data_IF_738092010017
#
_entry.id   IF_738092010017
#
_cell.length_a   1.000
_cell.length_b   1.000
_cell.length_c   1.000
_cell.angle_alpha   90.00
_cell.angle_beta   90.00
_cell.angle_gamma   90.00
#
_symmetry.space_group_name_H-M   'P 1'
#
loop_
_entity.id
_entity.type
_entity.pdbx_description
1 polymer ?
#
# COMPACT_ATOMS: atom_id res chain seq x y z
N UNK A 1 81.52 -18.31 -15.39
CA UNK A 1 80.51 -17.27 -15.16
C UNK A 1 79.50 -17.76 -14.74
N UNK A 2 78.80 -17.47 -13.43
CA UNK A 2 77.52 -17.45 -12.96
C UNK A 2 76.69 -19.03 -12.49
N UNK A 3 76.90 -19.11 -11.36
CA UNK A 3 75.59 -18.61 -10.28
C UNK A 3 74.45 -18.61 -10.51
N UNK A 4 73.36 -19.86 -9.76
CA UNK A 4 73.74 -20.18 -8.71
C UNK A 4 72.00 -20.62 -7.59
N UNK A 5 71.94 -21.74 -6.71
CA UNK A 5 71.39 -21.91 -5.87
C UNK A 5 69.78 -22.71 -6.09
N UNK A 6 69.58 -23.77 -6.05
CA UNK A 6 69.00 -24.26 -5.03
C UNK A 6 68.07 -23.76 -3.97
N UNK A 7 67.17 -24.52 -4.38
CA UNK A 7 65.78 -24.63 -2.98
C UNK A 7 64.52 -23.92 -2.69
N UNK A 8 63.30 -23.90 -3.65
CA UNK A 8 62.04 -24.49 -3.05
C UNK A 8 61.53 -23.73 -1.77
N UNK A 9 60.55 -23.00 -2.12
CA UNK A 9 59.24 -22.11 -1.16
C UNK A 9 58.32 -22.13 -1.69
N UNK A 10 57.46 -22.79 -1.72
CA UNK A 10 55.77 -22.45 -1.54
C UNK A 10 54.92 -21.00 -2.09
N UNK A 11 54.46 -21.36 -3.28
CA UNK A 11 53.05 -20.63 -3.86
C UNK A 11 52.64 -20.89 -2.52
N UNK A 12 52.49 -18.76 -2.01
CA UNK A 12 51.46 -18.68 -1.18
C UNK A 12 50.99 -16.92 -1.98
N UNK A 13 50.10 -17.24 -2.96
CA UNK A 13 49.21 -16.16 -3.18
C UNK A 13 47.86 -15.93 -2.51
N UNK A 14 48.40 -15.32 -0.84
CA UNK A 14 47.31 -14.03 -0.64
C UNK A 14 46.27 -13.09 -1.07
N UNK A 15 45.56 -13.97 -1.83
CA UNK A 15 44.55 -13.09 -2.35
C UNK A 15 43.68 -12.86 -1.24
N UNK A 16 43.75 -11.78 -1.12
CA UNK A 16 42.54 -10.89 -0.02
C UNK A 16 41.39 -11.40 -0.88
N UNK A 17 40.52 -11.94 -0.47
CA UNK A 17 39.14 -11.82 -0.82
C UNK A 17 38.39 -10.61 -0.49
N UNK A 18 38.43 -9.39 -0.65
CA UNK A 18 37.28 -8.62 -0.09
C UNK A 18 36.09 -9.60 -0.38
N UNK A 19 35.62 -10.35 0.47
CA UNK A 19 33.99 -10.47 0.47
C UNK A 19 33.04 -9.04 0.76
N UNK A 20 32.96 -8.89 -0.61
CA UNK A 20 31.43 -8.12 -0.78
C UNK A 20 30.76 -8.65 0.28
N UNK A 21 30.79 -8.11 1.70
CA UNK A 21 30.03 -7.64 2.21
C UNK A 21 28.59 -7.25 2.15
N UNK A 22 27.95 -8.15 1.57
CA UNK A 22 26.73 -7.77 1.67
C UNK A 22 26.10 -7.40 3.12
N UNK A 23 25.46 -6.08 2.36
CA UNK A 23 25.36 -5.10 3.73
C UNK A 23 23.81 -5.80 4.12
N UNK A 24 24.18 -6.76 5.34
CA UNK A 24 23.13 -7.60 6.35
C UNK A 24 22.34 -6.34 6.19
N UNK A 25 21.18 -6.27 6.17
CA UNK A 25 19.70 -5.79 6.61
C UNK A 25 20.17 -5.63 8.23
N UNK A 26 19.79 -5.00 8.66
CA UNK A 26 20.32 -4.80 10.15
C UNK A 26 19.25 -5.24 10.57
N UNK A 27 19.10 -6.42 11.02
CA UNK A 27 17.52 -6.76 11.16
C UNK A 27 17.14 -6.17 13.11
N UNK A 28 16.99 -4.44 12.57
CA UNK A 28 16.02 -4.21 13.55
C UNK A 28 15.25 -5.24 14.01
N UNK A 29 14.99 -5.80 14.77
CA UNK A 29 13.58 -6.86 15.38
C UNK A 29 13.40 -5.23 16.31
N UNK A 30 12.18 -4.24 15.59
CA UNK A 30 11.23 -3.67 16.57
C UNK A 30 10.32 -5.17 15.99
N UNK A 31 9.98 -5.38 17.73
CA UNK A 31 8.89 -5.97 18.21
C UNK A 31 7.79 -5.25 17.80
N UNK A 32 7.44 -4.68 17.12
CA UNK A 32 6.12 -3.01 16.64
C UNK A 32 6.14 -3.50 15.03
N UNK A 33 4.85 -2.80 15.20
CA UNK A 33 3.71 -2.53 13.55
C UNK A 33 4.93 -2.08 12.57
N UNK A 34 5.44 -2.42 11.74
CA UNK A 34 5.64 -1.87 10.63
C UNK A 34 4.54 -0.71 10.15
N UNK A 35 4.43 0.76 9.58
CA UNK A 35 3.54 1.18 9.04
C UNK A 35 3.39 1.35 7.66
N UNK A 36 4.53 0.81 7.04
CA UNK A 36 4.71 0.44 5.58
C UNK A 36 4.30 -0.58 5.45
N UNK A 37 4.29 -1.65 5.97
CA UNK A 37 3.39 -2.76 5.79
C UNK A 37 1.64 -2.63 5.41
N UNK A 38 0.96 -1.61 5.52
CA UNK A 38 -0.13 -1.25 5.33
C UNK A 38 -0.05 -0.88 3.69
N UNK A 39 0.35 -1.06 3.05
CA UNK A 39 0.40 -0.58 1.70
C UNK A 39 0.73 -2.09 1.04
N UNK A 40 0.85 -2.83 1.57
CA UNK A 40 1.29 -4.37 1.06
C UNK A 40 0.06 -5.30 1.95
N UNK A 41 -0.20 -6.60 0.83
CA UNK A 41 -0.80 -7.39 1.61
C UNK A 41 -0.03 -8.23 2.39
N UNK A 42 -0.34 -7.31 3.46
CA UNK A 42 0.66 -8.76 5.23
C UNK A 42 0.17 -9.94 4.95
N UNK A 43 -0.98 -10.49 5.03
CA UNK A 43 -1.54 -12.08 4.85
C UNK A 43 -1.95 -12.72 3.73
N UNK A 44 -1.84 -12.38 2.50
CA UNK A 44 -1.83 -13.33 1.47
C UNK A 44 -0.27 -13.63 0.63
N UNK A 45 -0.06 -14.66 0.84
CA UNK A 45 1.16 -15.71 0.15
C UNK A 45 0.24 -16.22 -0.94
N UNK A 46 1.18 -15.36 -2.73
CA UNK A 46 0.23 -15.64 -4.10
C UNK A 46 0.03 -17.23 -3.79
N UNK A 47 0.55 -18.02 -2.84
CA UNK A 47 0.42 -19.72 -3.48
C UNK A 47 -1.22 -19.86 -2.52
N UNK A 48 -1.78 -19.23 -1.90
CA UNK A 48 -3.12 -19.44 -1.62
C UNK A 48 -4.35 -19.81 -2.62
N UNK A 49 -4.48 -21.24 -2.93
CA UNK A 49 -5.56 -21.53 -4.16
C UNK A 49 -7.03 -21.38 -3.59
N UNK A 50 -7.30 -20.49 -3.23
CA UNK A 50 -8.81 -20.39 -2.52
C UNK A 50 -9.23 -18.90 -3.66
N UNK A 51 -10.01 -19.33 -4.58
CA UNK A 51 -10.85 -18.00 -5.03
C UNK A 51 -11.43 -16.78 -3.93
N UNK A 52 -10.73 -16.03 -3.74
CA UNK A 52 -11.13 -14.48 -2.98
C UNK A 52 -12.13 -13.87 -3.60
N UNK A 53 -13.80 -13.99 -3.23
CA UNK A 53 -14.68 -13.56 -3.38
C UNK A 53 -14.51 -11.62 -2.66
N UNK A 54 -14.26 -10.80 -3.37
CA UNK A 54 -14.06 -9.50 -2.74
C UNK A 54 -15.74 -9.03 -3.20
N UNK A 55 -16.12 -8.17 -1.90
CA UNK A 55 -17.18 -8.10 -2.03
C UNK A 55 -18.47 -6.97 -2.79
N UNK A 56 -19.40 -6.41 -2.35
CA UNK A 56 -19.68 -4.93 -3.66
C UNK A 56 -19.52 -4.14 -2.75
N UNK A 57 -19.51 -2.92 -3.53
CA UNK A 57 -19.23 -1.46 -3.17
C UNK A 57 -20.28 -1.10 -2.50
N UNK A 58 -19.92 0.12 -1.59
CA UNK A 58 -21.08 0.78 -0.78
C UNK A 58 -22.52 1.27 -1.41
N UNK A 59 -23.92 0.74 -1.01
CA UNK A 59 -25.17 1.83 -1.39
C UNK A 59 -24.80 3.20 -1.11
N UNK A 60 -25.39 3.77 -1.30
CA UNK A 60 -25.46 5.43 -1.23
C UNK A 60 -26.94 5.61 -0.21
N UNK A 61 -27.72 4.74 0.14
CA UNK A 61 -29.07 4.41 0.81
C UNK A 61 -28.46 4.13 2.15
N UNK A 62 -27.67 3.07 2.30
CA UNK A 62 -26.94 2.46 3.33
C UNK A 62 -25.80 3.35 3.86
N UNK A 63 -25.01 4.16 3.09
CA UNK A 63 -24.18 5.24 3.96
C UNK A 63 -25.16 6.65 4.08
N UNK A 64 -26.32 6.91 3.93
CA UNK A 64 -26.61 7.96 4.54
C UNK A 64 -27.53 8.08 5.61
N UNK A 65 -27.13 6.33 6.45
CA UNK A 65 -28.10 6.12 7.67
C UNK A 65 -26.74 6.46 8.61
N UNK A 66 -25.35 7.02 8.28
CA UNK A 66 -24.43 6.59 8.98
C UNK A 66 -23.97 8.14 9.35
N UNK A 67 -23.06 8.09 10.25
CA UNK A 67 -22.84 9.16 11.51
C UNK A 67 -22.08 9.83 10.55
N UNK A 68 -21.49 11.17 10.35
CA UNK A 68 -20.43 12.07 10.27
C UNK A 68 -18.67 11.15 10.06
N UNK A 69 -19.16 11.00 11.28
CA UNK A 69 -17.76 10.76 11.98
C UNK A 69 -17.27 8.95 11.46
N UNK A 70 -18.29 8.54 10.91
CA UNK A 70 -18.45 6.82 10.15
C UNK A 70 -17.94 7.22 8.85
N UNK A 71 -18.57 8.16 8.60
CA UNK A 71 -18.47 8.75 6.79
C UNK A 71 -16.93 8.58 6.81
N UNK A 72 -16.34 9.29 7.81
CA UNK A 72 -15.04 10.09 7.52
C UNK A 72 -13.94 8.95 8.16
N UNK A 73 -14.28 7.91 9.21
CA UNK A 73 -13.68 6.76 9.51
C UNK A 73 -13.62 6.06 8.45
N UNK A 74 -14.78 5.62 7.31
CA UNK A 74 -14.89 4.72 6.68
C UNK A 74 -14.05 4.98 5.17
N UNK A 75 -13.96 6.23 5.06
CA UNK A 75 -13.27 7.18 4.13
C UNK A 75 -11.87 6.90 4.10
N UNK A 76 -11.26 7.22 5.20
CA UNK A 76 -9.48 6.43 5.29
C UNK A 76 -9.43 5.08 4.98
N UNK A 77 -10.65 4.26 5.74
CA UNK A 77 -10.38 2.98 5.20
C UNK A 77 -10.32 1.87 3.84
N UNK A 78 -10.98 3.40 3.28
CA UNK A 78 -11.34 3.50 2.00
C UNK A 78 -9.62 3.84 0.74
N UNK A 79 -8.72 4.71 1.37
CA UNK A 79 -8.18 5.58 1.13
C UNK A 79 -6.67 4.85 1.20
N UNK A 80 -7.01 3.81 2.34
CA UNK A 80 -5.99 2.88 2.51
C UNK A 80 -5.92 1.87 1.74
N UNK A 81 -7.25 1.13 1.48
CA UNK A 81 -7.33 0.08 0.56
C UNK A 81 -6.70 0.78 -0.87
N UNK A 82 -7.10 2.13 -1.45
CA UNK A 82 -6.91 2.43 -2.14
C UNK A 82 -5.65 2.33 -2.85
N UNK A 83 -4.50 2.85 -2.01
CA UNK A 83 -3.50 3.23 -1.86
C UNK A 83 -2.52 2.04 -1.89
N UNK A 84 -2.72 1.06 -1.22
CA UNK A 84 -2.62 -0.26 -1.16
C UNK A 84 -2.73 -1.00 -2.52
N UNK A 85 -3.52 -0.57 -3.05
CA UNK A 85 -4.18 -1.70 -4.26
C UNK A 85 -3.48 -1.16 -5.70
N UNK A 86 -3.35 0.68 -5.36
CA UNK A 86 -2.40 1.31 -6.72
C UNK A 86 -0.80 0.97 -6.37
N UNK A 87 -0.53 0.38 -5.12
CA UNK A 87 1.20 0.06 -5.26
C UNK A 87 1.15 -1.25 -5.90
N UNK A 88 0.16 -2.47 -5.15
CA UNK A 88 0.46 -3.54 -5.61
C UNK A 88 0.08 -3.35 -7.82
N UNK A 89 -0.68 -2.77 -8.13
CA UNK A 89 -1.00 -2.44 -9.62
C UNK A 89 0.39 -2.16 -10.02
N UNK A 90 1.22 -1.24 -9.19
CA UNK A 90 2.22 -0.51 -9.64
C UNK A 90 3.42 -1.20 -9.73
N UNK A 91 3.83 -2.23 -8.85
CA UNK A 91 4.77 -3.43 -8.90
C UNK A 91 4.78 -4.28 -9.84
N UNK A 92 3.07 -5.21 -9.89
CA UNK A 92 3.18 -6.06 -10.96
C UNK A 92 3.14 -5.23 -12.03
N UNK A 93 2.90 -4.54 -12.64
CA UNK A 93 3.36 -3.95 -14.00
C UNK A 93 4.80 -3.80 -13.65
N UNK A 94 5.35 -3.48 -13.23
CA UNK A 94 6.89 -3.57 -13.51
C UNK A 94 7.30 -4.21 -13.57
N UNK A 95 7.11 -5.40 -13.09
CA UNK A 95 7.53 -7.19 -13.51
C UNK A 95 6.75 -7.32 -14.50
N UNK A 96 5.94 -6.83 -15.30
CA UNK A 96 5.05 -7.41 -16.25
C UNK A 96 4.15 -8.49 -16.14
N UNK A 97 3.91 -8.51 -14.83
CA UNK A 97 2.54 -9.68 -14.48
C UNK A 97 1.41 -8.77 -14.15
N UNK A 98 0.03 -9.44 -14.47
CA UNK A 98 -1.11 -9.22 -14.42
C UNK A 98 -1.56 -8.98 -12.86
N UNK A 99 -2.41 -7.50 -12.92
CA UNK A 99 -3.07 -6.99 -11.76
C UNK A 99 -4.16 -8.15 -11.33
N UNK A 100 -3.88 -9.07 -10.05
CA UNK A 100 -5.34 -9.91 -9.78
C UNK A 100 -6.49 -9.15 -9.31
N UNK A 101 -7.59 -9.39 -9.59
CA UNK A 101 -8.82 -8.51 -8.98
C UNK A 101 -8.73 -7.24 -9.34
N UNK A 102 -8.76 -6.79 -10.79
CA UNK A 102 -8.88 -5.48 -11.37
C UNK A 102 -10.27 -4.73 -10.53
N UNK A 103 -11.07 -5.76 -10.77
CA UNK A 103 -12.67 -4.81 -9.99
C UNK A 103 -12.75 -4.19 -8.75
N UNK A 104 -11.50 -4.47 -8.13
CA UNK A 104 -11.61 -3.81 -6.29
C UNK A 104 -11.37 -2.74 -6.66
N UNK A 105 -10.45 -1.72 -7.29
CA UNK A 105 -10.50 0.01 -7.82
C UNK A 105 -11.41 0.13 -8.01
N UNK A 106 -12.00 0.04 -8.93
CA UNK A 106 -13.32 0.74 -9.51
C UNK A 106 -14.84 0.63 -7.86
N UNK A 107 -14.85 -0.50 -7.63
CA UNK A 107 -15.82 -0.87 -6.21
C UNK A 107 -14.86 0.16 -5.20
N UNK A 108 -13.83 0.67 -5.18
CA UNK A 108 -13.24 1.48 -3.85
C UNK A 108 -13.60 2.68 -3.79
N UNK A 109 -13.20 2.77 -5.73
CA UNK A 109 -13.92 4.80 -6.01
C UNK A 109 -15.34 4.77 -6.35
N UNK A 110 -16.11 3.87 -6.54
CA UNK A 110 -17.52 3.73 -6.39
C UNK A 110 -18.14 4.69 -4.81
N UNK A 111 -17.36 3.49 -3.93
CA UNK A 111 -17.61 3.95 -2.76
C UNK A 111 -17.75 4.96 -2.31
N UNK A 112 -16.27 6.09 -2.71
CA UNK A 112 -15.30 7.26 -2.30
C UNK A 112 -16.25 8.35 -3.07
N UNK A 113 -17.29 7.89 -4.20
CA UNK A 113 -17.60 9.06 -4.97
C UNK A 113 -19.18 9.36 -4.32
N UNK A 114 -19.77 8.03 -3.48
CA UNK A 114 -20.67 8.14 -2.40
C UNK A 114 -20.66 8.99 -1.72
N UNK A 115 -19.63 8.30 -0.47
CA UNK A 115 -19.82 9.36 0.71
C UNK A 115 -19.93 10.94 0.04
N UNK A 116 -19.41 11.39 -0.89
CA UNK A 116 -19.13 12.53 -1.38
C UNK A 116 -20.55 13.03 -1.62
N UNK A 117 -20.83 12.62 -2.59
CA UNK A 117 -22.39 12.73 -3.02
C UNK A 117 -23.27 12.71 -1.66
N UNK A 118 -23.20 11.45 -0.41
CA UNK A 118 -24.47 11.58 0.85
C UNK A 118 -23.60 13.45 1.75
N UNK A 119 -22.73 13.22 1.46
CA UNK A 119 -21.90 14.37 2.41
C UNK A 119 -22.76 15.66 2.19
N UNK A 120 -22.66 15.82 0.28
CA UNK A 120 -22.76 17.10 -0.31
C UNK A 120 -24.40 17.14 -0.47
N UNK A 121 -25.35 16.27 -0.13
CA UNK A 121 -26.63 16.10 -0.07
C UNK A 121 -27.04 16.99 1.06
N UNK A 122 -26.42 16.17 2.34
CA UNK A 122 -26.33 16.66 3.87
C UNK A 122 -26.34 17.98 3.83
N UNK A 123 -25.15 18.84 3.14
CA UNK A 123 -24.51 20.03 3.20
C UNK A 123 -25.58 20.75 2.20
N UNK A 124 -26.55 20.59 1.43
CA UNK A 124 -27.79 21.20 0.33
C UNK A 124 -28.80 21.30 1.28
N UNK A 125 -29.10 20.02 2.35
CA UNK A 125 -30.20 20.24 3.64
C UNK A 125 -30.05 21.13 4.33
N UNK A 126 -28.64 21.66 4.73
CA UNK A 126 -28.56 22.40 5.83
C UNK A 126 -29.18 23.55 5.86
N UNK A 127 -29.76 24.33 6.61
CA UNK A 127 -30.76 25.31 6.88
C UNK A 127 -29.50 26.73 6.72
N UNK A 128 -28.79 26.56 7.69
CA UNK A 128 -27.91 27.82 7.43
C UNK A 128 -26.47 27.90 6.82
N UNK A 129 -26.85 29.07 5.99
CA UNK A 129 -25.81 29.05 4.71
C UNK A 129 -23.96 29.00 5.01
N UNK A 130 -23.53 29.30 5.80
CA UNK A 130 -22.24 29.34 6.46
C UNK A 130 -21.65 27.85 6.52
N UNK A 131 -22.53 27.43 7.42
CA UNK A 131 -22.29 25.60 8.01
C UNK A 131 -22.71 24.94 6.28
N UNK A 132 -23.47 25.58 5.65
CA UNK A 132 -23.54 24.71 4.26
C UNK A 132 -22.21 25.06 3.20
N UNK A 133 -21.99 26.12 3.62
CA UNK A 133 -20.74 26.56 2.60
C UNK A 133 -19.18 25.49 3.30
N UNK A 134 -19.15 25.97 4.53
CA UNK A 134 -18.11 25.25 5.26
C UNK A 134 -18.34 23.52 4.87
N UNK A 135 -19.14 23.03 5.07
CA UNK A 135 -19.16 21.66 4.63
C UNK A 135 -18.89 21.43 3.17
N UNK A 136 -19.75 22.11 1.82
CA UNK A 136 -19.31 21.92 0.55
C UNK A 136 -17.82 21.99 0.29
N UNK A 137 -17.15 23.21 1.26
CA UNK A 137 -15.86 22.92 0.81
C UNK A 137 -14.89 22.38 1.89
N UNK A 138 -15.47 21.48 3.11
CA UNK A 138 -14.53 20.29 3.35
C UNK A 138 -14.62 18.72 2.33
N UNK A 139 -15.88 18.67 1.30
CA UNK A 139 -15.88 17.70 0.88
C UNK A 139 -15.43 17.53 -0.04
N UNK A 140 -15.46 18.74 -0.92
CA UNK A 140 -14.15 18.90 -2.01
C UNK A 140 -12.68 18.84 -2.09
N UNK A 141 -12.08 19.27 -0.47
CA UNK A 141 -11.18 18.76 0.44
C UNK A 141 -10.82 17.56 0.05
N UNK A 142 -11.38 16.69 0.28
CA UNK A 142 -11.63 15.35 0.73
C UNK A 142 -11.23 14.68 -0.81
#
# INVERSE_FOLDING_TARGET
MFLTRVIGRRFLAAARSETSSATAAASTTTMGYNPLEEFFEADRSPNDDKPVVYGRSWKASELRLKSWDDLNKLWYVLLKEKNMLMTQRQMLNAQNLRFPNPERIPKVRKSMCRIKQVLTERAIDEPDPRRSAEMKRMVNAL
#
